data_IF_428256450904
#
_entry.id   IF_428256450904
#
_cell.length_a   1.000
_cell.length_b   1.000
_cell.length_c   1.000
_cell.angle_alpha   90.00
_cell.angle_beta   90.00
_cell.angle_gamma   90.00
#
_symmetry.space_group_name_H-M   'P 1'
#
loop_
_entity.id
_entity.type
_entity.pdbx_description
1 polymer ?
#
# COMPACT_ATOMS: atom_id res chain seq x y z
N UNK A 1 -21.13 0.93 2.27
CA UNK A 1 -19.67 -0.19 2.63
C UNK A 1 -19.14 0.79 3.50
N UNK A 2 -18.95 0.50 4.33
CA UNK A 2 -17.50 0.97 5.61
C UNK A 2 -16.35 0.45 4.79
N UNK A 3 -15.48 1.68 4.65
CA UNK A 3 -14.27 1.53 4.20
C UNK A 3 -12.86 2.36 4.87
N UNK A 4 -11.87 1.42 5.21
CA UNK A 4 -10.67 1.75 5.69
C UNK A 4 -9.47 2.22 4.51
N UNK A 5 -9.09 3.14 4.67
CA UNK A 5 -8.33 4.15 3.68
C UNK A 5 -6.99 4.13 4.50
N UNK A 6 -6.37 3.40 3.71
CA UNK A 6 -4.52 3.54 4.85
C UNK A 6 -3.68 3.67 4.31
N UNK A 7 -3.64 4.54 4.15
CA UNK A 7 -1.89 5.77 3.42
C UNK A 7 -0.73 6.21 4.46
N UNK A 8 0.49 5.49 4.87
CA UNK A 8 1.11 6.42 5.65
C UNK A 8 1.72 7.26 5.30
N UNK A 9 1.58 7.63 4.11
CA UNK A 9 2.43 9.00 3.38
C UNK A 9 0.99 9.84 3.06
N UNK A 10 0.93 11.02 3.99
CA UNK A 10 -0.44 12.00 3.65
C UNK A 10 0.25 13.20 3.76
N UNK A 11 0.06 13.67 2.07
CA UNK A 11 0.82 14.78 1.99
C UNK A 11 0.91 14.67 0.51
N UNK A 12 0.68 16.17 0.14
CA UNK A 12 0.49 16.19 -1.70
C UNK A 12 -0.81 15.86 -2.55
N UNK A 13 -0.08 15.24 -3.14
CA UNK A 13 -0.75 14.27 -3.99
C UNK A 13 -1.60 13.18 -3.28
N UNK A 14 -0.97 12.47 -2.62
CA UNK A 14 -1.72 11.54 -1.83
C UNK A 14 -2.78 12.10 -1.26
N UNK A 15 -2.76 13.00 -0.48
CA UNK A 15 -3.21 13.37 0.39
C UNK A 15 -4.64 14.32 -0.30
N UNK A 16 -4.06 14.54 -1.28
CA UNK A 16 -5.64 15.21 -2.08
C UNK A 16 -6.29 14.39 -2.64
N UNK A 17 -5.38 12.70 -3.22
CA UNK A 17 -6.52 11.88 -3.49
C UNK A 17 -7.00 11.03 -2.29
N UNK A 18 -6.76 11.17 -0.67
CA UNK A 18 -7.50 10.26 0.22
C UNK A 18 -8.62 11.10 0.59
N UNK A 19 -8.28 12.25 0.66
CA UNK A 19 -9.64 12.95 1.05
C UNK A 19 -10.28 13.51 -0.03
N UNK A 20 -9.78 13.11 -1.14
CA UNK A 20 -11.13 13.37 -2.61
C UNK A 20 -11.94 12.52 -2.42
N UNK A 21 -11.20 11.16 -2.36
CA UNK A 21 -12.41 9.97 -2.53
C UNK A 21 -13.40 10.05 -1.01
N UNK A 22 -12.61 10.43 0.06
CA UNK A 22 -13.52 10.51 1.35
C UNK A 22 -14.41 10.91 1.46
N UNK A 23 -14.19 12.43 0.90
CA UNK A 23 -15.10 13.34 0.50
C UNK A 23 -16.20 13.24 -0.32
N UNK A 24 -15.98 12.55 -1.20
CA UNK A 24 -16.91 12.05 -2.55
C UNK A 24 -17.61 11.07 -2.72
N UNK A 25 -17.63 9.91 -1.90
CA UNK A 25 -17.64 8.62 -1.83
C UNK A 25 -18.82 8.72 -1.48
N UNK A 26 -19.84 7.87 -2.46
CA UNK A 26 -21.08 7.43 -1.52
C UNK A 26 -21.23 6.37 -0.43
N UNK A 27 -19.47 5.73 -0.02
CA UNK A 27 -19.67 5.11 0.84
C UNK A 27 -18.89 5.69 2.48
N UNK A 28 -19.06 5.21 3.47
CA UNK A 28 -18.61 6.26 4.58
C UNK A 28 -16.95 5.22 4.52
N UNK A 29 -16.22 6.11 4.56
CA UNK A 29 -14.31 6.37 4.61
C UNK A 29 -14.03 6.63 5.57
N UNK A 30 -13.44 6.14 6.44
CA UNK A 30 -12.37 6.54 7.31
C UNK A 30 -10.88 6.43 6.69
N UNK A 31 -9.85 7.49 7.12
CA UNK A 31 -8.47 7.68 6.80
C UNK A 31 -7.50 7.45 8.11
N UNK A 32 -6.79 6.16 7.90
CA UNK A 32 -5.91 5.84 8.83
C UNK A 32 -4.82 6.41 8.07
N UNK A 33 -3.99 7.34 8.45
CA UNK A 33 -3.32 8.35 7.75
C UNK A 33 -1.55 8.56 8.73
N UNK A 34 -0.92 8.95 8.36
CA UNK A 34 0.60 9.69 8.71
C UNK A 34 0.87 10.74 7.92
N UNK A 35 1.63 11.49 8.71
CA UNK A 35 1.83 12.66 8.08
C UNK A 35 2.88 12.23 7.30
N UNK A 36 2.72 13.13 5.91
CA UNK A 36 4.16 12.76 4.88
C UNK A 36 5.36 13.28 4.75
N UNK A 37 6.38 12.70 5.75
CA UNK A 37 7.62 13.22 6.07
C UNK A 37 8.08 11.68 6.37
N UNK A 38 9.38 11.72 5.80
CA UNK A 38 10.06 10.92 5.64
C UNK A 38 9.76 9.47 5.04
N UNK A 39 9.88 9.40 3.49
CA UNK A 39 9.17 8.58 2.90
C UNK A 39 9.51 6.94 3.52
N UNK A 40 10.59 6.84 3.08
CA UNK A 40 11.46 4.91 3.77
C UNK A 40 10.93 4.53 4.56
N UNK A 41 10.65 5.91 5.92
CA UNK A 41 10.04 5.06 6.75
C UNK A 41 8.85 4.67 6.43
N UNK A 42 7.80 5.49 6.24
CA UNK A 42 7.02 5.54 6.13
C UNK A 42 5.72 4.07 5.56
N UNK A 43 7.00 3.57 4.68
CA UNK A 43 6.83 2.54 3.82
C UNK A 43 7.57 1.03 4.64
N UNK A 44 8.27 1.53 5.24
CA UNK A 44 8.81 0.30 6.47
C UNK A 44 8.20 0.19 7.46
N UNK A 45 8.28 1.11 8.62
CA UNK A 45 7.68 1.70 9.74
C UNK A 45 6.05 2.06 9.87
N UNK A 46 5.70 2.32 8.88
CA UNK A 46 4.33 2.86 8.84
C UNK A 46 3.10 1.92 9.42
N UNK A 47 3.56 0.94 8.78
CA UNK A 47 2.54 -0.37 9.41
C UNK A 47 2.19 -0.18 10.86
N UNK A 48 3.35 0.09 11.56
CA UNK A 48 3.21 -0.10 13.65
C UNK A 48 2.24 0.92 13.70
N UNK A 49 2.03 2.21 13.27
CA UNK A 49 1.28 2.96 13.67
C UNK A 49 -0.08 3.13 13.32
N UNK A 50 -0.31 2.76 12.14
CA UNK A 50 -1.30 2.39 11.30
C UNK A 50 -2.06 1.04 12.23
N UNK A 51 -1.16 -0.04 12.32
CA UNK A 51 -2.10 -1.02 12.73
C UNK A 51 -2.18 -0.11 14.60
N UNK A 52 -1.90 0.23 14.87
CA UNK A 52 -2.34 1.00 16.54
C UNK A 52 -4.17 1.85 16.26
N UNK A 53 -3.49 2.33 15.13
CA UNK A 53 -5.16 3.45 14.74
C UNK A 53 -6.07 2.50 14.64
N UNK A 54 -6.19 1.50 13.63
CA UNK A 54 -6.95 0.35 13.49
C UNK A 54 -7.39 -0.47 14.40
N UNK A 55 -7.03 -0.87 15.56
CA UNK A 55 -6.93 -1.57 16.70
C UNK A 55 -7.83 -0.66 17.47
N UNK A 56 -7.17 1.08 17.48
CA UNK A 56 -8.51 1.70 18.72
C UNK A 56 -9.74 1.65 17.52
N UNK A 57 -9.83 1.72 16.51
CA UNK A 57 -11.28 1.39 15.88
C UNK A 57 -12.22 0.55 15.79
N UNK A 58 -11.36 -0.95 16.29
CA UNK A 58 -11.96 -2.10 16.21
C UNK A 58 -12.63 -2.60 17.81
N UNK A 59 -11.56 -1.45 18.93
CA UNK A 59 -12.21 -1.88 20.21
C UNK A 59 -13.47 -0.97 20.22
N UNK A 60 -13.68 0.00 19.04
CA UNK A 60 -14.56 1.64 19.28
C UNK A 60 -15.78 1.27 18.50
N UNK A 61 -15.95 0.28 17.14
CA UNK A 61 -17.05 -0.32 16.06
C UNK A 61 -16.34 -1.26 15.77
N UNK A 62 -17.34 -1.61 14.45
CA UNK A 62 -16.98 -2.87 13.86
C UNK A 62 -16.15 -3.09 12.17
N UNK A 63 -15.57 -3.94 12.20
CA UNK A 63 -15.15 -3.97 11.01
C UNK A 63 -14.99 -3.44 9.70
N UNK A 64 -13.89 -3.10 9.03
CA UNK A 64 -14.48 -2.32 7.70
C UNK A 64 -15.16 -3.27 6.42
N UNK A 65 -15.75 -3.05 5.74
CA UNK A 65 -15.98 -3.72 4.75
C UNK A 65 -14.86 -4.40 3.74
N UNK A 66 -14.54 -2.90 3.31
CA UNK A 66 -13.09 -3.07 2.30
C UNK A 66 -12.05 -2.45 2.85
N UNK A 67 -10.87 -3.14 2.88
CA UNK A 67 -9.41 -1.95 2.88
C UNK A 67 -8.89 -1.27 1.65
N UNK A 68 -8.50 -0.11 1.73
CA UNK A 68 -8.21 0.25 0.50
C UNK A 68 -7.09 1.03 1.15
N UNK A 69 -6.08 -0.16 0.68
CA UNK A 69 -4.35 1.04 1.15
C UNK A 69 -3.69 1.03 -0.05
N UNK A 70 -3.21 1.84 0.28
CA UNK A 70 -1.89 2.51 -0.79
C UNK A 70 -1.00 1.97 -1.00
N UNK A 71 0.43 1.79 -2.09
CA UNK A 71 1.42 1.19 -2.59
C UNK A 71 2.36 1.30 -1.64
N UNK A 72 2.49 2.63 -0.41
CA UNK A 72 3.44 3.00 0.18
C UNK A 72 3.14 2.17 1.75
N UNK A 73 2.20 1.49 2.03
CA UNK A 73 1.69 0.40 3.41
C UNK A 73 2.57 -0.78 3.08
N UNK A 74 3.38 -1.32 3.41
CA UNK A 74 3.68 -2.54 3.71
C UNK A 74 2.35 -3.21 3.90
N UNK A 75 1.43 -3.84 3.31
CA UNK A 75 0.08 -4.65 3.80
C UNK A 75 0.53 -5.93 4.15
N UNK A 76 1.78 -6.83 4.21
CA UNK A 76 1.30 -7.96 4.79
C UNK A 76 2.02 -7.69 6.08
N UNK A 77 2.81 -6.92 6.55
CA UNK A 77 3.05 -6.63 7.71
C UNK A 77 1.80 -5.76 8.76
N UNK A 78 1.69 -5.08 8.39
CA UNK A 78 0.22 -4.67 8.56
C UNK A 78 -1.09 -5.52 8.87
N UNK A 79 -1.19 -6.29 8.15
CA UNK A 79 -2.23 -7.68 8.16
C UNK A 79 -1.54 -8.53 9.23
N UNK A 80 -0.29 -8.93 9.16
CA UNK A 80 0.77 -9.52 10.21
C UNK A 80 0.30 -9.28 12.10
N UNK A 81 0.35 -8.24 11.92
CA UNK A 81 0.06 -7.16 13.29
C UNK A 81 -1.13 -7.00 13.51
N UNK A 82 -2.18 -6.99 12.96
CA UNK A 82 -3.83 -7.61 12.95
C UNK A 82 -4.36 -8.43 12.96
N UNK A 83 -3.75 -9.73 12.71
CA UNK A 83 -4.06 -11.01 12.32
C UNK A 83 -4.84 -11.57 13.64
N UNK A 84 -5.27 -11.02 15.44
CA UNK A 84 -5.55 -11.83 16.19
C UNK A 84 -6.76 -10.63 16.65
N UNK A 85 -7.47 -9.73 15.52
CA UNK A 85 -8.56 -8.66 15.17
C UNK A 85 -9.04 -7.87 14.52
N UNK A 86 -8.71 -8.08 13.76
CA UNK A 86 -9.34 -8.19 12.28
C UNK A 86 -9.42 -9.04 11.10
N UNK A 87 -10.51 -9.05 10.92
CA UNK A 87 -11.49 -10.64 10.09
C UNK A 87 -10.54 -11.03 9.06
N UNK A 88 -10.14 -12.22 8.93
CA UNK A 88 -9.19 -12.61 8.07
C UNK A 88 -9.81 -12.51 6.77
N UNK A 89 -11.49 -12.34 6.74
CA UNK A 89 -12.51 -12.13 5.30
C UNK A 89 -12.59 -11.20 5.20
N UNK A 90 -12.01 -9.84 5.53
CA UNK A 90 -11.90 -8.96 5.04
C UNK A 90 -11.12 -8.21 3.26
N UNK A 91 -11.82 -8.24 2.70
CA UNK A 91 -10.80 -7.88 1.54
C UNK A 91 -10.11 -6.53 1.55
N UNK A 92 -8.81 -7.26 0.93
CA UNK A 92 -7.88 -5.66 0.91
C UNK A 92 -7.48 -5.42 -0.75
N UNK A 93 -8.17 -4.05 -1.06
CA UNK A 93 -7.79 -3.55 -2.34
C UNK A 93 -6.40 -2.93 -1.89
N UNK A 94 -4.99 -2.67 -3.21
CA UNK A 94 -4.43 -2.16 -3.08
C UNK A 94 -4.38 -1.18 -4.36
N UNK A 95 -3.72 0.65 -3.85
CA UNK A 95 -4.11 1.42 -4.76
C UNK A 95 -2.56 1.58 -5.11
N UNK A 96 -2.41 1.41 -6.36
CA UNK A 96 -0.85 2.24 -6.80
C UNK A 96 -0.46 3.47 -7.11
N UNK A 97 -0.43 4.11 -6.56
CA UNK A 97 -0.64 5.91 -6.43
C UNK A 97 1.00 6.00 -7.04
N UNK A 98 1.41 5.17 -6.83
CA UNK A 98 3.32 5.47 -7.80
C UNK A 98 3.91 4.10 -7.61
N UNK A 99 4.78 3.88 -8.10
CA UNK A 99 6.03 2.97 -8.36
C UNK A 99 7.02 2.80 -7.88
N UNK A 100 7.75 2.04 -7.19
CA UNK A 100 9.50 2.19 -6.88
C UNK A 100 10.32 1.62 -7.49
N UNK A 101 9.60 0.70 -8.65
CA UNK A 101 10.45 0.21 -9.17
C UNK A 101 10.91 2.01 -10.77
N UNK A 102 9.88 2.47 -10.85
CA UNK A 102 10.31 3.38 -12.18
C UNK A 102 9.88 4.79 -11.37
N UNK A 103 10.03 5.14 -10.27
CA UNK A 103 10.10 6.36 -9.60
C UNK A 103 11.50 7.11 -9.63
N UNK A 104 11.52 8.38 -10.41
CA UNK A 104 12.87 9.02 -10.88
C UNK A 104 13.62 9.11 -9.24
N UNK A 105 14.84 9.06 -9.59
CA UNK A 105 16.31 8.98 -8.91
C UNK A 105 16.44 10.32 -8.33
N UNK A 106 17.15 10.57 -6.92
CA UNK A 106 17.94 11.76 -6.83
C UNK A 106 19.18 11.36 -7.63
N UNK A 107 19.59 11.95 -8.20
CA UNK A 107 21.14 12.08 -8.62
C UNK A 107 22.58 11.80 -7.65
N UNK A 108 23.22 10.58 -7.83
CA UNK A 108 23.94 10.13 -6.61
C UNK A 108 23.34 8.89 -5.97
N UNK A 109 22.25 8.48 -6.13
CA UNK A 109 21.27 7.62 -4.73
C UNK A 109 21.10 6.25 -6.24
N UNK A 110 21.54 4.81 -5.56
CA UNK A 110 21.54 3.94 -6.38
C UNK A 110 20.08 3.38 -5.97
N UNK A 111 19.69 2.40 -7.11
CA UNK A 111 18.58 1.27 -6.99
C UNK A 111 18.43 0.93 -5.85
N UNK A 112 17.44 1.21 -4.37
CA UNK A 112 17.07 1.25 -3.54
C UNK A 112 15.64 -0.44 -3.56
N UNK A 113 16.32 -1.28 -4.19
CA UNK A 113 15.35 -2.58 -4.17
C UNK A 113 14.35 -2.99 -3.45
N UNK A 114 14.55 -2.29 -2.32
CA UNK A 114 13.78 -3.27 -0.85
C UNK A 114 12.36 -2.62 -1.11
N UNK A 115 12.39 -1.09 -1.24
CA UNK A 115 10.91 -0.14 -2.15
C UNK A 115 10.13 -0.95 -2.65
N UNK A 116 10.81 -1.80 -3.75
CA UNK A 116 9.74 -2.40 -5.06
C UNK A 116 9.43 -3.71 -4.58
N UNK A 117 10.46 -4.23 -3.74
CA UNK A 117 10.18 -5.65 -3.06
C UNK A 117 8.63 -4.99 -2.04
N UNK A 118 8.77 -4.12 -1.45
CA UNK A 118 7.58 -3.76 -0.61
C UNK A 118 6.39 -3.82 -1.05
N UNK A 119 6.51 -2.84 -2.51
CA UNK A 119 5.29 -3.15 -3.58
C UNK A 119 4.78 -4.45 -4.22
N UNK A 120 5.80 -4.93 -4.31
CA UNK A 120 5.69 -6.33 -4.83
C UNK A 120 4.58 -7.36 -3.67
N UNK A 121 5.41 -7.18 -2.63
CA UNK A 121 5.14 -8.52 -0.99
C UNK A 121 3.49 -7.69 -1.34
N UNK A 122 3.42 -6.75 -1.43
CA UNK A 122 2.00 -6.14 -0.81
C UNK A 122 1.05 -5.99 -2.06
N UNK A 123 1.47 -6.58 -3.45
CA UNK A 123 0.72 -6.93 -4.34
C UNK A 123 0.16 -8.36 -4.11
N UNK A 124 0.94 -8.91 -4.15
CA UNK A 124 0.70 -10.40 -3.58
C UNK A 124 -0.40 -10.71 -2.40
N UNK A 125 -0.26 -10.06 -1.25
CA UNK A 125 -1.22 -9.80 -0.01
C UNK A 125 -2.48 -9.48 -0.46
N UNK A 126 -2.87 -8.42 -1.56
CA UNK A 126 -4.44 -7.78 -1.73
C UNK A 126 -4.92 -8.73 -2.53
N UNK A 127 -5.98 -8.54 -2.45
CA UNK A 127 -7.16 -9.19 -3.22
C UNK A 127 -7.26 -8.55 -4.15
N UNK A 128 -7.52 -7.37 -4.86
CA UNK A 128 -7.10 -6.66 -6.14
C UNK A 128 -6.39 -5.59 -6.15
N UNK A 129 -5.69 -5.18 -7.32
CA UNK A 129 -4.61 -4.45 -7.60
C UNK A 129 -6.08 -3.09 -8.12
N UNK A 130 -5.41 -1.80 -7.78
CA UNK A 130 -5.77 -0.89 -8.53
C UNK A 130 -4.53 0.19 -8.92
N UNK A 131 -4.31 0.54 -10.32
CA UNK A 131 -3.41 1.60 -10.93
C UNK A 131 -4.19 2.79 -10.71
N UNK A 132 -3.52 4.10 -10.66
CA UNK A 132 -3.97 5.26 -10.93
C UNK A 132 -4.06 5.79 -12.33
N UNK A 133 -3.91 4.84 -13.22
CA UNK A 133 -3.42 4.96 -15.15
C UNK A 133 -3.38 3.51 -15.94
N UNK A 134 -3.52 3.39 -17.16
CA UNK A 134 -3.30 2.55 -17.94
C UNK A 134 -1.25 2.22 -18.36
N UNK A 135 -0.61 3.64 -18.46
CA UNK A 135 0.54 3.93 -17.92
C UNK A 135 1.20 3.36 -17.03
N UNK A 136 0.70 3.72 -15.88
CA UNK A 136 1.60 3.15 -14.69
C UNK A 136 1.50 1.52 -14.32
N UNK A 137 0.26 1.11 -14.54
CA UNK A 137 0.21 -0.49 -14.65
C UNK A 137 1.22 -1.26 -15.95
N UNK A 138 1.35 -0.84 -16.69
CA UNK A 138 2.11 -1.22 -17.76
C UNK A 138 3.40 -1.16 -17.57
N UNK A 139 3.75 0.38 -17.19
CA UNK A 139 5.22 0.56 -16.55
C UNK A 139 5.77 -0.25 -15.26
N UNK A 140 4.50 -0.99 -14.64
CA UNK A 140 4.86 -1.74 -13.55
C UNK A 140 5.49 -3.38 -14.09
N UNK A 141 4.04 -4.02 -14.54
CA UNK A 141 4.76 -4.97 -15.11
C UNK A 141 5.68 -5.38 -16.01
N UNK A 142 5.95 -4.16 -16.91
CA UNK A 142 6.81 -4.47 -17.65
C UNK A 142 8.48 -4.22 -17.02
N UNK A 143 8.31 -3.91 -15.76
CA UNK A 143 9.91 -3.55 -14.92
C UNK A 143 10.05 -4.86 -14.21
N UNK A 144 8.87 -5.04 -13.16
CA UNK A 144 8.84 -6.30 -12.42
C UNK A 144 9.67 -7.59 -12.60
N UNK A 145 9.67 -8.00 -13.86
CA UNK A 145 10.49 -9.10 -14.54
C UNK A 145 12.26 -9.01 -14.12
N UNK A 146 12.58 -7.74 -14.40
CA UNK A 146 13.81 -7.40 -13.86
C UNK A 146 14.48 -7.24 -12.93
N UNK A 147 13.20 -6.91 -12.02
CA UNK A 147 13.66 -6.73 -10.51
C UNK A 147 13.71 -8.57 -9.66
N UNK A 148 12.62 -9.54 -10.59
CA UNK A 148 12.84 -10.66 -10.07
C UNK A 148 13.55 -11.11 -10.38
N UNK A 149 13.95 -10.73 -11.95
CA UNK A 149 15.55 -11.57 -12.46
C UNK A 149 16.68 -10.87 -11.68
N UNK A 150 16.84 -10.31 -10.28
CA UNK A 150 17.66 -9.63 -9.84
C UNK A 150 18.24 -10.75 -8.98
N UNK A 151 17.55 -11.64 -8.35
CA UNK A 151 17.49 -12.47 -7.40
C UNK A 151 17.80 -14.07 -8.09
N UNK A 152 18.80 -14.69 -7.24
CA UNK A 152 19.75 -15.83 -8.02
C UNK A 152 18.63 -16.96 -8.20
N UNK A 153 17.91 -17.36 -7.83
CA UNK A 153 17.07 -18.33 -7.66
C UNK A 153 15.24 -18.09 -6.82
N UNK A 154 14.30 -18.81 -7.46
CA UNK A 154 13.52 -18.67 -6.62
C UNK A 154 12.42 -17.56 -7.25
N UNK A 155 12.95 -17.05 -8.42
CA UNK A 155 12.49 -15.59 -9.23
C UNK A 155 10.84 -15.19 -8.78
N UNK A 156 9.91 -16.45 -8.96
CA UNK A 156 8.60 -16.43 -8.71
C UNK A 156 7.74 -15.56 -10.38
N UNK A 157 8.75 -15.70 -11.42
CA UNK A 157 7.86 -14.96 -12.74
C UNK A 157 6.83 -15.17 -12.94
N UNK A 158 6.43 -16.28 -12.58
CA UNK A 158 4.80 -17.15 -12.77
C UNK A 158 4.11 -16.39 -12.24
N UNK A 159 4.38 -15.86 -11.28
CA UNK A 159 3.18 -14.93 -10.46
C UNK A 159 2.97 -13.51 -11.16
N UNK A 160 3.72 -13.31 -12.16
CA UNK A 160 3.68 -11.62 -13.05
C UNK A 160 2.59 -12.23 -14.24
#
# INVERSE_FOLDING_TARGET
>A
MYIWLVSPYHTGSHQAWAEGYAHHSRHDVTLLTMAGRFWKWRMQGGAIELAAQARRLLADGPPPDVILATDMLNVPAWLGLLRDVLPARVPVALYMHENQLTYPWRPGEGRDLTYAMLNWLSQLAADRLIFNSRYHHDAWFDELPRLLKHYPDYNHLALV
#
